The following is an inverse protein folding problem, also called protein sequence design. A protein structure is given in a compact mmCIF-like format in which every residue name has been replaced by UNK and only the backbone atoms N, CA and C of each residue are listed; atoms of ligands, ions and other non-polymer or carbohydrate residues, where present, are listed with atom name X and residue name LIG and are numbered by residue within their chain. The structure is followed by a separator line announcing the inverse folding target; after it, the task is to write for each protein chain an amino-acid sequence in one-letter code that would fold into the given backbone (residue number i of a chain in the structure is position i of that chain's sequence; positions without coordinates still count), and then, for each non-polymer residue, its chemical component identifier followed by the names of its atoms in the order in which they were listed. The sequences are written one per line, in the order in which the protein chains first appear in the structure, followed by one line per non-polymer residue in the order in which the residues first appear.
data_IF_574900091306
#
_entry.id   IF_574900091306
#
_cell.length_a   1.000
_cell.length_b   1.000
_cell.length_c   1.000
_cell.angle_alpha   90.00
_cell.angle_beta   90.00
_cell.angle_gamma   90.00
#
_symmetry.space_group_name_H-M   'P 1'
#
loop_
_entity.id
_entity.type
_entity.pdbx_description
1 polymer ?
#
# COMPACT_ATOMS: atom_id res chain seq x y z
N UNK A 1 -12.76 7.83 16.58
CA UNK A 1 -13.19 8.86 17.19
C UNK A 1 -11.89 8.61 18.21
N UNK A 2 -11.70 9.90 18.21
CA UNK A 2 -10.28 9.88 19.84
C UNK A 2 -8.92 10.67 19.04
N UNK A 3 -8.96 11.92 18.40
CA UNK A 3 -8.43 12.92 19.36
C UNK A 3 -6.76 13.41 18.57
N UNK A 4 -6.52 14.01 18.11
CA UNK A 4 -6.25 15.23 17.74
C UNK A 4 -6.37 15.88 19.37
N UNK A 5 -4.81 16.55 19.63
CA UNK A 5 -4.15 17.35 20.39
C UNK A 5 -2.98 18.49 20.05
N UNK A 6 -3.01 19.72 19.31
CA UNK A 6 -2.69 20.46 19.14
C UNK A 6 -1.83 20.49 20.54
N UNK A 7 -0.58 20.54 20.36
CA UNK A 7 0.28 21.28 21.32
C UNK A 7 1.67 22.39 20.74
N UNK A 8 0.99 23.12 20.59
CA UNK A 8 2.00 24.70 20.44
C UNK A 8 2.44 24.42 21.92
N UNK A 9 3.42 25.47 21.84
CA UNK A 9 4.55 25.94 23.20
C UNK A 9 5.33 25.03 23.68
N UNK A 10 6.70 24.91 23.48
CA UNK A 10 7.30 25.90 24.31
C UNK A 10 8.31 26.08 22.94
N UNK A 11 8.49 27.34 22.66
CA UNK A 11 9.88 28.05 22.33
C UNK A 11 9.63 29.55 22.27
N UNK A 12 9.99 29.83 23.71
CA UNK A 12 9.67 31.25 24.24
C UNK A 12 11.41 31.15 25.10
N UNK A 13 11.69 30.26 25.34
CA UNK A 13 12.95 30.29 26.58
C UNK A 13 14.32 29.41 26.02
N UNK A 14 14.89 29.10 25.60
CA UNK A 14 16.33 29.06 25.00
C UNK A 14 17.21 29.83 24.41
N UNK A 15 18.45 30.53 24.73
CA UNK A 15 18.80 31.84 23.72
C UNK A 15 19.82 31.06 23.08
N UNK A 16 20.03 31.79 22.12
CA UNK A 16 20.72 31.73 20.38
C UNK A 16 22.07 30.58 20.62
N UNK A 17 21.34 29.60 19.83
CA UNK A 17 22.69 28.92 18.48
C UNK A 17 23.62 28.86 18.64
N UNK A 18 24.18 28.57 20.25
CA UNK A 18 25.78 28.00 20.42
C UNK A 18 26.07 27.04 21.40
N UNK A 19 24.55 26.61 21.89
CA UNK A 19 25.36 25.41 22.91
C UNK A 19 24.32 23.97 22.71
N UNK A 20 23.90 24.01 21.41
CA UNK A 20 23.54 22.30 20.74
C UNK A 20 24.47 21.50 20.68
N UNK A 21 25.55 22.52 19.57
CA UNK A 21 27.16 21.32 19.40
C UNK A 21 28.28 21.63 20.72
N UNK A 22 27.75 21.94 21.71
CA UNK A 22 28.78 21.61 22.55
C UNK A 22 28.06 20.67 23.90
N UNK A 23 26.84 21.08 23.82
CA UNK A 23 26.59 19.77 25.00
C UNK A 23 26.43 18.09 24.43
N UNK A 24 26.37 17.99 22.72
CA UNK A 24 27.08 16.78 22.50
C UNK A 24 28.09 16.69 21.88
N UNK A 25 29.19 17.25 21.92
CA UNK A 25 30.43 16.92 21.98
C UNK A 25 30.89 16.88 23.70
N UNK A 26 30.30 16.97 24.49
CA UNK A 26 30.88 16.94 25.71
C UNK A 26 30.60 15.59 26.84
N UNK A 27 30.22 14.51 25.78
CA UNK A 27 30.13 13.06 26.41
C UNK A 27 30.30 11.98 25.59
N UNK A 28 31.09 12.47 24.05
CA UNK A 28 31.92 11.46 23.55
C UNK A 28 33.37 11.86 23.98
N UNK A 29 34.02 11.12 24.78
CA UNK A 29 35.26 10.83 24.94
C UNK A 29 35.91 10.92 23.70
N UNK A 30 37.07 11.50 23.80
CA UNK A 30 37.87 11.49 22.19
C UNK A 30 39.06 10.31 22.17
N UNK A 31 38.69 8.87 21.18
CA UNK A 31 39.38 8.68 20.41
C UNK A 31 40.23 9.09 18.93
N UNK A 32 40.80 9.71 18.94
CA UNK A 32 41.58 10.64 17.77
C UNK A 32 41.45 9.87 16.44
N UNK A 33 40.96 10.24 15.25
CA UNK A 33 41.78 10.86 14.28
C UNK A 33 41.46 11.16 13.41
N UNK A 34 41.49 12.61 12.45
CA UNK A 34 41.37 13.50 11.57
C UNK A 34 40.51 12.56 10.50
N UNK A 35 39.48 12.77 10.18
CA UNK A 35 39.32 13.33 8.57
C UNK A 35 37.59 14.00 7.97
N UNK A 36 37.62 14.78 7.40
CA UNK A 36 36.67 14.85 6.74
C UNK A 36 35.76 14.32 5.75
N UNK A 37 34.43 13.60 6.81
CA UNK A 37 33.56 13.13 5.39
C UNK A 37 33.10 12.02 5.88
N UNK A 38 32.34 11.54 7.07
CA UNK A 38 31.28 10.56 7.51
C UNK A 38 30.44 11.04 8.51
N UNK A 39 29.05 11.79 8.34
CA UNK A 39 28.52 12.22 9.34
C UNK A 39 27.70 10.94 9.41
N UNK A 40 27.82 10.21 10.49
CA UNK A 40 26.98 8.88 10.74
C UNK A 40 25.15 9.47 10.69
N UNK A 41 24.80 8.29 10.27
CA UNK A 41 23.22 8.31 9.77
C UNK A 41 22.15 9.02 10.83
N UNK A 42 22.41 8.73 12.01
CA UNK A 42 21.38 9.29 13.24
C UNK A 42 22.13 11.02 12.92
N UNK A 43 23.08 11.44 12.55
CA UNK A 43 23.39 13.15 12.58
C UNK A 43 22.89 13.94 11.51
N UNK A 44 22.74 13.04 10.70
CA UNK A 44 22.14 13.11 9.21
C UNK A 44 20.99 13.63 9.44
N UNK A 45 19.80 12.28 10.46
CA UNK A 45 18.68 13.17 10.39
C UNK A 45 18.23 13.98 11.11
N UNK A 46 19.48 14.37 12.25
CA UNK A 46 19.32 15.45 13.25
C UNK A 46 19.42 16.56 12.23
N UNK A 47 20.52 16.71 11.39
CA UNK A 47 20.80 17.92 10.30
C UNK A 47 19.62 18.15 9.55
N UNK A 48 18.85 16.93 9.26
CA UNK A 48 17.81 17.44 8.37
C UNK A 48 16.50 17.93 8.73
N UNK A 49 16.60 17.16 10.15
CA UNK A 49 15.04 17.58 11.01
C UNK A 49 15.39 19.05 11.49
N UNK A 50 16.55 19.77 11.67
CA UNK A 50 16.86 20.98 12.03
C UNK A 50 16.36 22.03 10.98
N UNK A 51 16.54 21.47 9.26
CA UNK A 51 16.14 22.34 8.12
C UNK A 51 14.79 22.03 7.96
N UNK A 52 14.04 20.96 8.56
CA UNK A 52 12.74 20.95 7.37
C UNK A 52 11.55 20.57 8.49
N UNK A 53 11.76 20.77 10.02
CA UNK A 53 11.05 20.70 10.97
C UNK A 53 10.47 19.39 10.87
N UNK A 54 9.85 18.75 10.07
CA UNK A 54 9.51 17.31 10.17
C UNK A 54 10.04 16.33 8.93
N UNK A 55 10.13 15.47 8.67
CA UNK A 55 10.53 14.47 7.26
C UNK A 55 9.79 12.68 7.55
N UNK A 56 9.32 12.68 6.50
CA UNK A 56 9.04 11.51 6.68
C UNK A 56 9.90 10.47 6.01
N UNK A 57 10.48 9.04 6.98
CA UNK A 57 11.71 8.23 7.02
C UNK A 57 11.34 8.12 5.54
N UNK A 58 10.60 7.52 5.02
CA UNK A 58 10.39 6.72 3.44
C UNK A 58 10.89 7.68 2.06
N UNK A 59 10.61 8.68 2.50
CA UNK A 59 10.73 10.30 1.67
C UNK A 59 12.85 10.37 2.00
N UNK A 60 12.60 10.18 3.28
CA UNK A 60 14.12 10.74 3.52
C UNK A 60 15.29 9.84 2.96
N UNK A 61 14.64 8.31 3.22
CA UNK A 61 15.63 7.35 2.52
C UNK A 61 15.85 7.08 1.41
N UNK A 62 14.79 7.50 0.37
CA UNK A 62 14.96 7.63 -0.86
C UNK A 62 15.62 8.61 -1.39
N UNK A 63 15.66 9.91 -0.90
CA UNK A 63 16.18 11.10 -1.30
C UNK A 63 17.58 10.95 -0.95
N UNK A 64 17.64 9.97 0.16
CA UNK A 64 19.34 9.68 0.39
C UNK A 64 19.73 8.64 0.13
N UNK A 65 19.07 7.96 -0.70
CA UNK A 65 19.74 6.39 -1.53
C UNK A 65 19.64 5.36 0.03
N UNK A 66 19.33 6.00 1.55
CA UNK A 66 20.25 5.01 2.27
C UNK A 66 18.70 4.13 2.51
N UNK A 67 19.06 2.45 2.63
CA UNK A 67 18.39 1.31 2.99
C UNK A 67 17.39 1.88 4.35
N UNK A 68 16.06 1.89 3.93
CA UNK A 68 14.80 2.61 4.62
C UNK A 68 15.01 1.68 6.42
N UNK A 69 15.49 0.50 6.39
CA UNK A 69 15.76 -0.19 7.61
C UNK A 69 16.82 0.73 8.52
N UNK A 70 17.37 0.94 7.52
CA UNK A 70 19.27 1.78 8.44
C UNK A 70 18.56 3.18 8.97
N UNK A 71 17.46 3.53 8.47
CA UNK A 71 17.20 4.92 8.57
C UNK A 71 16.24 4.99 9.81
N UNK A 72 15.04 3.81 9.86
CA UNK A 72 14.75 3.51 10.82
C UNK A 72 14.83 2.87 12.35
N UNK A 73 15.87 2.76 11.94
CA UNK A 73 17.23 1.74 13.34
C UNK A 73 17.90 2.86 13.82
N UNK A 74 18.00 3.95 13.27
CA UNK A 74 18.56 5.36 12.97
C UNK A 74 18.09 5.89 14.31
N UNK A 75 16.63 6.47 13.91
CA UNK A 75 15.74 6.68 14.33
C UNK A 75 15.47 6.39 15.81
N UNK A 76 15.40 4.86 15.69
CA UNK A 76 15.23 4.54 17.32
C UNK A 76 16.34 4.72 18.00
N UNK A 77 17.71 4.46 17.87
CA UNK A 77 18.44 4.57 18.59
C UNK A 77 18.18 6.26 18.74
N UNK A 78 18.10 7.33 18.23
CA UNK A 78 18.06 8.19 18.43
C UNK A 78 17.21 8.52 19.65
N UNK A 79 15.66 7.83 19.74
CA UNK A 79 14.86 7.61 20.76
C UNK A 79 15.05 6.96 22.08
N UNK A 80 16.12 6.34 21.88
CA UNK A 80 16.82 5.66 22.90
C UNK A 80 17.35 6.29 23.83
N UNK A 81 17.94 7.28 23.43
CA UNK A 81 18.76 8.18 24.09
C UNK A 81 17.88 9.28 24.66
N UNK A 82 17.80 8.93 26.36
CA UNK A 82 16.58 9.37 26.93
C UNK A 82 17.31 10.88 27.53
N UNK A 83 16.49 12.02 27.14
CA UNK A 83 17.39 13.09 27.92
C UNK A 83 17.29 14.23 27.21
N UNK A 84 17.40 14.20 25.34
CA UNK A 84 17.63 15.17 24.55
C UNK A 84 16.98 14.82 22.82
N UNK A 85 16.74 13.65 22.98
CA UNK A 85 16.28 13.08 21.17
C UNK A 85 14.83 12.96 21.61
N UNK A 86 14.19 13.02 23.24
CA UNK A 86 12.24 12.82 22.96
C UNK A 86 12.09 14.22 23.25
N UNK A 87 12.68 14.95 23.35
CA UNK A 87 11.81 16.46 23.43
C UNK A 87 11.52 17.36 21.64
N UNK A 88 12.48 16.44 20.80
CA UNK A 88 12.91 17.36 19.56
C UNK A 88 12.20 16.52 18.33
N UNK A 89 11.50 14.84 18.45
CA UNK A 89 11.48 14.32 17.87
C UNK A 89 9.86 13.23 18.10
N UNK A 90 8.67 13.70 17.74
CA UNK A 90 7.85 13.43 17.92
C UNK A 90 7.51 12.37 16.50
N UNK A 91 7.64 11.14 16.54
CA UNK A 91 7.49 10.32 15.52
C UNK A 91 6.05 8.97 15.42
N UNK A 92 5.52 9.61 14.57
CA UNK A 92 4.60 8.41 14.08
C UNK A 92 4.69 6.97 13.56
N UNK A 93 4.36 6.55 14.33
CA UNK A 93 4.60 5.38 13.26
C UNK A 93 3.26 5.08 12.01
N UNK A 94 3.76 5.41 10.79
CA UNK A 94 2.65 5.37 9.45
C UNK A 94 2.76 4.00 8.85
N UNK A 95 1.98 2.98 9.13
CA UNK A 95 1.73 2.03 8.49
C UNK A 95 1.03 2.27 6.88
N UNK A 96 1.71 2.42 5.87
CA UNK A 96 1.19 2.39 4.77
C UNK A 96 0.35 1.14 3.95
N UNK A 97 -0.72 1.54 3.59
CA UNK A 97 -1.69 -0.12 3.80
C UNK A 97 -1.65 0.05 1.60
N UNK A 98 -0.57 -0.75 1.04
CA UNK A 98 -0.88 -0.61 -0.39
C UNK A 98 -1.78 -1.74 -0.35
N UNK A 99 -2.31 -1.96 -1.94
CA UNK A 99 -3.23 -2.92 -2.38
C UNK A 99 -2.75 -3.50 -3.37
N UNK A 100 -2.41 -4.70 -3.94
CA UNK A 100 -2.04 -5.40 -5.27
C UNK A 100 -3.07 -6.30 -5.43
N UNK A 101 -3.32 -6.54 -7.10
CA UNK A 101 -3.88 -7.91 -7.69
C UNK A 101 -3.27 -8.66 -7.58
N UNK A 102 -4.02 -9.78 -6.79
CA UNK A 102 -3.35 -11.44 -7.27
C UNK A 102 -3.54 -11.39 -8.78
N UNK A 103 -2.82 -12.99 -9.13
CA UNK A 103 -2.97 -12.95 -10.39
C UNK A 103 -4.03 -13.51 -10.89
N UNK A 104 -5.43 -14.18 -9.77
CA UNK A 104 -6.57 -13.76 -10.20
C UNK A 104 -7.61 -13.25 -10.44
N UNK A 105 -7.28 -11.35 -9.40
CA UNK A 105 -7.55 -10.82 -10.06
C UNK A 105 -7.30 -9.88 -11.31
N UNK A 106 -5.67 -9.83 -11.57
CA UNK A 106 -5.16 -9.48 -12.90
C UNK A 106 -5.95 -10.36 -14.15
N UNK A 107 -6.23 -11.51 -13.67
CA UNK A 107 -6.72 -12.03 -14.94
C UNK A 107 -8.00 -11.60 -15.38
N UNK A 108 -8.88 -11.48 -14.26
CA UNK A 108 -10.08 -10.72 -14.41
C UNK A 108 -10.22 -9.31 -14.76
N UNK A 109 -9.02 -8.61 -14.37
CA UNK A 109 -8.95 -7.14 -15.06
C UNK A 109 -8.91 -6.99 -16.73
N UNK A 110 -8.63 -8.13 -17.43
CA UNK A 110 -8.26 -8.10 -18.72
C UNK A 110 -9.74 -8.29 -19.46
N UNK A 111 -10.61 -9.15 -19.08
CA UNK A 111 -11.65 -9.53 -19.56
C UNK A 111 -12.57 -10.39 -19.37
N UNK A 112 -13.97 -10.30 -19.20
CA UNK A 112 -14.84 -11.21 -18.50
C UNK A 112 -15.23 -12.80 -19.82
N UNK A 113 -13.78 -13.19 -19.52
CA UNK A 113 -13.77 -14.28 -20.51
C UNK A 113 -14.46 -15.04 -20.28
N UNK A 114 -15.55 -15.78 -18.99
CA UNK A 114 -16.61 -16.64 -19.50
C UNK A 114 -17.75 -15.77 -20.85
N UNK A 115 -18.24 -14.71 -20.21
CA UNK A 115 -18.94 -14.15 -21.54
C UNK A 115 -18.51 -13.91 -22.60
N UNK A 116 -17.08 -13.62 -23.01
CA UNK A 116 -16.42 -13.54 -24.41
C UNK A 116 -16.43 -15.18 -25.03
N UNK A 117 -15.89 -16.37 -24.11
CA UNK A 117 -16.25 -17.66 -24.47
C UNK A 117 -17.25 -18.35 -25.31
N UNK A 118 -18.75 -17.81 -24.32
CA UNK A 118 -19.75 -18.28 -24.83
C UNK A 118 -20.27 -17.55 -26.33
N UNK A 119 -20.24 -16.31 -26.23
CA UNK A 119 -20.69 -16.16 -27.96
C UNK A 119 -21.57 -15.88 -27.93
N UNK A 120 -22.07 -15.32 -29.27
CA UNK A 120 -23.10 -15.27 -29.59
C UNK A 120 -24.12 -16.55 -29.76
N UNK A 121 -23.35 -17.70 -30.25
CA UNK A 121 -23.58 -18.32 -30.48
C UNK A 121 -23.77 -19.64 -30.05
N UNK A 122 -23.36 -19.13 -28.34
CA UNK A 122 -23.43 -20.35 -27.35
C UNK A 122 -22.00 -21.47 -26.74
N UNK A 123 -21.90 -22.08 -26.28
CA UNK A 123 -20.74 -22.56 -26.12
C UNK A 123 -21.39 -23.91 -25.05
N UNK A 124 -20.81 -25.01 -25.71
CA UNK A 124 -21.36 -26.41 -24.30
C UNK A 124 -20.35 -26.01 -23.06
N UNK A 125 -21.34 -26.42 -21.85
CA UNK A 125 -21.00 -25.65 -20.20
C UNK A 125 -19.23 -26.74 -20.36
N UNK A 126 -19.55 -28.27 -20.54
CA UNK A 126 -18.53 -28.93 -20.61
C UNK A 126 -17.01 -28.53 -20.85
N UNK A 127 -17.03 -27.82 -22.02
CA UNK A 127 -15.88 -26.65 -22.42
C UNK A 127 -15.28 -25.59 -21.58
N UNK A 128 -15.97 -25.26 -21.04
CA UNK A 128 -15.73 -24.08 -20.30
C UNK A 128 -15.50 -24.36 -18.66
N UNK A 129 -15.95 -25.72 -18.07
CA UNK A 129 -15.65 -26.61 -17.13
C UNK A 129 -14.21 -27.11 -16.77
N UNK A 130 -13.50 -27.18 -18.36
CA UNK A 130 -12.37 -27.54 -18.63
C UNK A 130 -11.08 -26.40 -17.97
N UNK A 131 -11.46 -25.08 -17.99
CA UNK A 131 -10.86 -23.85 -17.96
C UNK A 131 -10.75 -23.88 -16.28
N UNK A 132 -9.27 -23.19 -15.27
CA UNK A 132 -9.19 -23.49 -14.34
C UNK A 132 -10.07 -21.90 -13.22
N UNK A 133 -10.61 -21.33 -14.26
CA UNK A 133 -11.78 -20.47 -13.80
C UNK A 133 -13.49 -20.94 -13.83
N UNK A 134 -13.46 -21.94 -14.89
CA UNK A 134 -14.89 -22.40 -15.68
C UNK A 134 -15.87 -22.21 -14.56
N UNK A 135 -15.28 -23.23 -13.57
CA UNK A 135 -16.85 -23.44 -12.48
C UNK A 135 -17.21 -22.32 -11.87
N UNK A 136 -15.88 -21.45 -11.37
CA UNK A 136 -16.53 -20.26 -10.51
C UNK A 136 -17.10 -19.18 -11.17
N UNK A 137 -16.31 -18.98 -12.72
CA UNK A 137 -16.95 -17.75 -13.71
C UNK A 137 -18.40 -17.75 -14.36
N UNK A 138 -18.33 -19.36 -14.74
CA UNK A 138 -19.76 -19.92 -14.93
C UNK A 138 -21.23 -19.26 -13.64
N UNK A 139 -20.93 -20.01 -12.76
CA UNK A 139 -21.56 -19.44 -11.46
C UNK A 139 -21.71 -18.10 -11.44
N UNK A 140 -20.75 -17.35 -11.48
CA UNK A 140 -20.78 -15.82 -10.96
C UNK A 140 -21.42 -15.42 -12.52
N UNK A 141 -21.10 -15.55 -13.67
CA UNK A 141 -21.77 -15.10 -14.95
C UNK A 141 -23.41 -15.28 -14.87
N UNK A 142 -24.10 -17.00 -14.80
CA UNK A 142 -25.04 -17.17 -14.24
C UNK A 142 -26.12 -16.37 -13.31
N UNK A 143 -24.74 -15.93 -11.86
CA UNK A 143 -25.54 -14.73 -11.32
C UNK A 143 -25.74 -13.51 -11.46
N UNK A 144 -24.90 -12.95 -12.04
CA UNK A 144 -24.85 -11.43 -12.85
C UNK A 144 -26.30 -12.03 -14.04
N UNK A 145 -26.46 -12.78 -14.24
CA UNK A 145 -27.76 -12.76 -15.52
C UNK A 145 -27.13 -12.39 -16.95
N UNK A 146 -25.83 -12.23 -17.09
CA UNK A 146 -24.99 -12.15 -18.21
C UNK A 146 -25.37 -13.43 -19.32
N UNK A 147 -25.35 -14.50 -18.75
CA UNK A 147 -25.70 -16.35 -19.37
C UNK A 147 -26.72 -16.83 -18.81
N UNK A 148 -27.34 -17.84 -19.64
CA UNK A 148 -28.63 -18.46 -19.55
C UNK A 148 -28.21 -20.09 -19.58
N UNK A 149 -28.37 -21.15 -18.75
CA UNK A 149 -28.48 -22.46 -19.28
C UNK A 149 -29.64 -23.21 -20.17
N UNK A 150 -29.12 -23.40 -21.29
CA UNK A 150 -30.02 -24.30 -22.18
C UNK A 150 -30.11 -25.49 -21.85
N UNK A 151 -31.10 -26.43 -22.11
CA UNK A 151 -30.95 -27.92 -21.92
C UNK A 151 -31.81 -28.78 -22.75
N UNK A 152 -32.17 -27.96 -24.06
CA UNK A 152 -32.95 -28.55 -24.91
C UNK A 152 -32.65 -29.59 -26.10
N UNK A 153 -31.17 -29.33 -26.04
CA UNK A 153 -30.32 -30.36 -27.45
C UNK A 153 -29.52 -31.48 -26.74
N UNK A 154 -30.23 -32.01 -25.63
CA UNK A 154 -29.87 -33.23 -25.10
C UNK A 154 -27.84 -33.11 -23.97
N UNK A 155 -27.29 -31.93 -24.66
CA UNK A 155 -26.46 -31.31 -23.88
C UNK A 155 -26.64 -29.95 -23.17
N UNK A 156 -26.16 -29.68 -21.81
CA UNK A 156 -26.13 -28.23 -21.49
C UNK A 156 -25.54 -26.85 -21.84
N UNK A 157 -26.09 -26.66 -22.66
CA UNK A 157 -25.29 -25.45 -23.14
C UNK A 157 -25.46 -23.73 -22.11
N UNK A 158 -24.48 -23.20 -22.56
CA UNK A 158 -24.57 -22.02 -21.72
C UNK A 158 -24.86 -20.71 -23.43
N UNK A 159 -25.73 -19.82 -22.78
CA UNK A 159 -25.61 -18.85 -24.48
C UNK A 159 -26.38 -17.41 -23.40
N UNK A 160 -25.76 -16.41 -24.38
CA UNK A 160 -25.68 -14.98 -23.82
C UNK A 160 -27.15 -14.47 -23.50
N UNK A 161 -27.47 -13.78 -22.05
CA UNK A 161 -29.19 -13.66 -22.43
C UNK A 161 -28.94 -11.82 -22.40
N UNK A 162 -27.76 -11.18 -22.91
CA UNK A 162 -27.27 -10.00 -22.70
C UNK A 162 -26.20 -9.77 -23.98
N UNK A 163 -26.72 -8.59 -24.77
CA UNK A 163 -25.61 -8.66 -25.94
C UNK A 163 -24.17 -7.72 -25.53
N UNK A 164 -24.45 -6.94 -24.58
CA UNK A 164 -23.13 -6.53 -23.60
C UNK A 164 -23.43 -6.31 -22.55
N UNK A 165 -22.22 -6.52 -21.68
CA UNK A 165 -22.02 -6.86 -20.04
C UNK A 165 -21.49 -5.06 -19.53
N UNK A 166 -21.85 -4.78 -18.45
CA UNK A 166 -21.01 -3.66 -17.74
C UNK A 166 -20.68 -4.46 -16.72
N UNK A 167 -19.29 -4.68 -16.64
CA UNK A 167 -18.49 -5.80 -14.95
C UNK A 167 -17.87 -4.87 -14.29
N UNK A 168 -18.59 -4.19 -13.66
CA UNK A 168 -18.58 -3.18 -12.35
C UNK A 168 -17.12 -3.77 -11.69
N UNK A 169 -16.97 -5.36 -11.20
CA UNK A 169 -15.66 -6.02 -10.91
C UNK A 169 -14.53 -5.61 -11.66
N UNK A 170 -14.51 -5.64 -12.76
CA UNK A 170 -13.43 -5.27 -13.66
C UNK A 170 -13.12 -3.99 -13.73
N UNK A 171 -13.67 -3.23 -13.43
CA UNK A 171 -13.56 -1.74 -13.65
C UNK A 171 -13.13 -1.04 -11.75
N UNK A 172 -13.54 -2.17 -10.57
CA UNK A 172 -12.78 -1.81 -9.72
C UNK A 172 -11.68 -1.84 -9.75
N UNK A 173 -11.23 -3.22 -10.26
CA UNK A 173 -9.65 -3.77 -10.16
C UNK A 173 -9.03 -2.48 -10.63
N UNK A 174 -9.36 -2.48 -11.90
CA UNK A 174 -8.58 -1.41 -12.79
C UNK A 174 -8.24 -0.27 -12.18
N UNK A 175 -9.11 0.22 -11.23
CA UNK A 175 -9.16 1.49 -10.31
C UNK A 175 -8.01 0.71 -9.34
N UNK A 176 -7.97 -0.44 -8.87
CA UNK A 176 -6.75 -0.65 -8.46
C UNK A 176 -4.83 -0.94 -8.54
N UNK A 177 -5.36 -1.27 -10.13
CA UNK A 177 -4.03 -1.55 -11.07
C UNK A 177 -4.04 -0.28 -11.04
N UNK A 178 -4.50 0.78 -11.76
CA UNK A 178 -4.26 2.34 -11.41
C UNK A 178 -3.53 3.36 -10.22
N UNK A 179 -3.58 2.53 -8.88
CA UNK A 179 -3.82 3.35 -8.28
C UNK A 179 -4.10 4.05 -7.43
N UNK A 180 -5.35 4.19 -7.81
CA UNK A 180 -6.95 4.76 -7.84
C UNK A 180 -7.79 4.36 -6.57
N UNK A 181 -7.06 3.61 -5.59
CA UNK A 181 -7.79 2.80 -4.37
C UNK A 181 -8.92 3.75 -4.32
N UNK A 182 -8.43 5.10 -3.72
CA UNK A 182 -9.03 5.97 -2.73
C UNK A 182 -10.99 6.10 -3.03
N UNK A 183 -10.90 6.02 -4.75
CA UNK A 183 -12.29 6.26 -5.38
C UNK A 183 -13.17 4.42 -5.11
N UNK A 184 -12.67 3.94 -4.49
CA UNK A 184 -13.14 2.46 -4.03
C UNK A 184 -13.85 2.80 -2.41
N UNK A 185 -15.20 2.14 -2.42
CA UNK A 185 -16.00 2.30 -1.30
C UNK A 185 -15.08 0.52 -0.39
N UNK A 186 -15.07 0.90 1.15
CA UNK A 186 -14.76 0.22 2.18
C UNK A 186 -15.28 -1.05 1.75
N UNK A 187 -16.58 -0.94 1.71
CA UNK A 187 -17.42 -2.05 1.50
C UNK A 187 -16.72 -3.24 0.19
N UNK A 188 -16.86 -2.31 -1.17
CA UNK A 188 -16.26 -2.85 -2.39
C UNK A 188 -14.74 -3.63 -2.18
N UNK A 189 -13.72 -3.09 -0.97
CA UNK A 189 -12.69 -3.15 -1.66
C UNK A 189 -12.53 -4.65 -0.32
N UNK A 190 -13.73 -4.56 1.20
CA UNK A 190 -13.44 -5.74 1.27
C UNK A 190 -14.03 -7.09 0.76
N UNK A 191 -14.89 -6.89 0.10
CA UNK A 191 -15.62 -7.97 -0.68
C UNK A 191 -14.51 -8.57 -2.06
N UNK A 192 -13.68 -7.73 -2.42
CA UNK A 192 -12.79 -8.16 -3.08
C UNK A 192 -11.27 -8.67 -2.82
N UNK A 193 -11.24 -8.57 -1.50
CA UNK A 193 -10.62 -9.64 -0.35
C UNK A 193 -11.00 -10.10 -0.28
N UNK A 194 -12.24 -10.71 0.85
CA UNK A 194 -12.93 -12.18 0.63
C UNK A 194 -13.05 -12.95 -0.38
N UNK A 195 -12.82 -12.27 -2.14
CA UNK A 195 -12.99 -13.02 -3.24
C UNK A 195 -11.46 -13.57 -3.20
N UNK A 196 -10.20 -12.95 -2.48
CA UNK A 196 -8.94 -13.15 -3.10
C UNK A 196 -8.66 -12.72 -4.38
N UNK A 197 -8.92 -11.57 -4.68
CA UNK A 197 -8.81 -10.85 -6.25
C UNK A 197 -8.07 -10.04 -5.76
N UNK A 198 -7.73 -9.19 -4.54
CA UNK A 198 -6.47 -8.56 -4.06
C UNK A 198 -6.02 -8.77 -2.80
N UNK A 199 -5.08 -8.39 -2.85
CA UNK A 199 -4.00 -8.59 -1.67
C UNK A 199 -3.56 -6.97 -0.94
N UNK A 200 -3.59 -7.19 0.69
CA UNK A 200 -3.09 -6.13 1.29
C UNK A 200 -1.66 -6.65 1.51
N UNK A 201 -1.04 -5.16 1.26
CA UNK A 201 0.80 -4.94 1.55
C UNK A 201 0.82 -4.18 2.16
N UNK A 202 1.70 -4.71 3.55
CA UNK A 202 2.46 -3.52 4.37
C UNK A 202 3.50 -3.08 3.91
N UNK A 203 3.50 -1.71 3.72
CA UNK A 203 4.30 -0.89 3.23
C UNK A 203 5.16 -0.02 5.02
N UNK A 204 6.23 -0.82 5.48
CA UNK A 204 7.21 -0.33 6.42
C UNK A 204 7.97 0.73 6.53
#
# INVERSE_FOLDING_TARGET
MNHLKILKTFLSDIPESSSLNAICETRMSPSGIEETGDASLPQNLLYHLEKHQHFETFEYATAAKEDHQKVVGAVKSLEAVEGVCVLLVETEERISKTFELTDEGNEMVENAKIFLFVGPSGIDQAELMKLPYGKVGISKAIASGWVAIDKTGGTVRLVRKVDTINDKVQSQLKLILEGNVQKLDVKTLNELKKRKLVTEMLVF
#
